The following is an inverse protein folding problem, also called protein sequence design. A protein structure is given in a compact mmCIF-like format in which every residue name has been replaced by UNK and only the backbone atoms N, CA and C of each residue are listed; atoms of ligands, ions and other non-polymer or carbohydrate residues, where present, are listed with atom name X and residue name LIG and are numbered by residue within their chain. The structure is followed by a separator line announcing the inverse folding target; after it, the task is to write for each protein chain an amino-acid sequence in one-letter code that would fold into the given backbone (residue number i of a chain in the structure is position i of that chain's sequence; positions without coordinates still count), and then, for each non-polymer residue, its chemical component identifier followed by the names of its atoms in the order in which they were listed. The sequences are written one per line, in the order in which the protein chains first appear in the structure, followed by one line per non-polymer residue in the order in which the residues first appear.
data_IF_525896594535
#
_entry.id   IF_525896594535
#
_cell.length_a   1.000
_cell.length_b   1.000
_cell.length_c   1.000
_cell.angle_alpha   90.00
_cell.angle_beta   90.00
_cell.angle_gamma   90.00
#
_symmetry.space_group_name_H-M   'P 1'
#
loop_
_entity.id
_entity.type
_entity.pdbx_description
1 polymer ?
#
# COMPACT_ATOMS: atom_id res chain seq x y z
N UNK A 1 -9.38 8.32 -24.91
CA UNK A 1 -8.58 6.70 -24.41
C UNK A 1 -9.58 6.08 -23.42
N UNK A 2 -10.13 4.74 -23.77
CA UNK A 2 -10.57 3.80 -22.94
C UNK A 2 -9.77 3.34 -21.80
N UNK A 3 -9.41 2.79 -21.19
CA UNK A 3 -8.98 2.08 -20.02
C UNK A 3 -9.69 1.19 -19.15
N UNK A 4 -9.63 -0.30 -19.49
CA UNK A 4 -10.37 -1.13 -18.40
C UNK A 4 -9.90 -1.69 -17.13
N UNK A 5 -9.69 -1.17 -16.12
CA UNK A 5 -8.91 -1.80 -14.79
C UNK A 5 -9.38 -3.13 -14.18
N UNK A 6 -8.98 -4.12 -14.25
CA UNK A 6 -9.73 -5.78 -13.56
C UNK A 6 -8.93 -6.27 -11.99
N UNK A 7 -9.52 -5.64 -11.46
CA UNK A 7 -9.48 -6.41 -10.23
C UNK A 7 -9.99 -7.37 -9.44
N UNK A 8 -9.57 -8.35 -8.75
CA UNK A 8 -9.74 -9.81 -8.41
C UNK A 8 -10.21 -9.56 -6.74
N UNK A 9 -10.00 -8.45 -6.18
CA UNK A 9 -10.61 -8.18 -4.76
C UNK A 9 -11.64 -8.01 -4.64
N UNK A 10 -12.56 -9.42 -3.15
CA UNK A 10 -13.69 -8.90 -3.14
C UNK A 10 -14.05 -8.14 -1.74
N UNK A 11 -12.64 -7.92 -1.06
CA UNK A 11 -12.66 -7.01 0.42
C UNK A 11 -11.95 -5.89 -0.21
N UNK A 12 -12.03 -4.57 0.79
CA UNK A 12 -11.49 -3.66 0.18
C UNK A 12 -9.67 -3.79 0.99
N UNK A 13 -9.00 -4.41 0.32
CA UNK A 13 -7.42 -3.74 0.68
C UNK A 13 -6.75 -3.19 0.10
N UNK A 14 -5.45 -2.86 0.08
CA UNK A 14 -4.52 -2.02 -0.43
C UNK A 14 -4.85 -1.66 -1.66
N UNK A 15 -4.51 -2.40 -2.66
CA UNK A 15 -4.57 -2.14 -4.12
C UNK A 15 -6.01 -1.87 -4.33
N UNK A 16 -7.17 -2.07 -4.05
CA UNK A 16 -8.43 -1.60 -3.73
C UNK A 16 -9.00 -0.29 -3.77
N UNK A 17 -7.83 0.45 -2.22
CA UNK A 17 -7.88 1.66 -1.75
C UNK A 17 -7.30 2.59 -2.68
N UNK A 18 -5.45 2.21 -3.33
CA UNK A 18 -5.01 2.98 -4.12
C UNK A 18 -5.94 3.05 -5.39
N UNK A 19 -6.76 1.88 -5.97
CA UNK A 19 -7.25 2.33 -7.30
C UNK A 19 -7.96 3.45 -6.79
N UNK A 20 -8.96 3.38 -5.83
CA UNK A 20 -10.08 4.45 -5.41
C UNK A 20 -9.44 5.91 -5.44
N UNK A 21 -8.02 5.69 -4.84
CA UNK A 21 -6.83 7.23 -4.78
C UNK A 21 -6.95 7.80 -5.81
N UNK A 22 -6.21 6.57 -6.82
CA UNK A 22 -5.93 7.38 -8.26
C UNK A 22 -6.89 7.95 -8.86
N UNK A 23 -8.39 7.06 -9.12
CA UNK A 23 -9.66 7.28 -9.51
C UNK A 23 -10.09 8.52 -9.09
N UNK A 24 -9.94 8.85 -8.05
CA UNK A 24 -10.27 10.37 -7.40
C UNK A 24 -9.63 11.22 -8.46
N UNK A 25 -8.22 10.84 -8.82
CA UNK A 25 -8.02 12.19 -9.80
C UNK A 25 -7.44 11.60 -11.19
N UNK A 26 -8.87 10.60 -11.50
CA UNK A 26 -9.12 10.45 -12.98
C UNK A 26 -8.66 11.88 -14.01
N UNK A 27 -7.92 11.39 -15.01
CA UNK A 27 -7.83 12.59 -16.32
C UNK A 27 -9.10 12.92 -16.75
N UNK A 28 -9.15 13.72 -17.30
CA UNK A 28 -10.69 13.91 -17.83
C UNK A 28 -10.54 13.27 -19.24
N UNK A 29 -9.61 13.24 -20.41
CA UNK A 29 -9.14 12.40 -21.66
C UNK A 29 -9.33 10.88 -21.00
N UNK A 30 -9.42 10.26 -19.80
CA UNK A 30 -9.38 8.84 -20.51
C UNK A 30 -10.78 8.56 -19.37
N UNK A 31 -11.34 7.77 -20.06
CA UNK A 31 -12.61 7.34 -19.66
C UNK A 31 -12.04 5.67 -19.02
N UNK A 32 -12.64 5.44 -17.86
CA UNK A 32 -12.12 4.59 -17.16
C UNK A 32 -13.03 3.51 -16.40
N UNK A 33 -13.31 2.08 -16.97
CA UNK A 33 -14.48 1.26 -16.61
C UNK A 33 -13.28 0.21 -15.44
N UNK A 34 -13.91 -0.32 -14.31
CA UNK A 34 -13.35 -0.84 -13.29
C UNK A 34 -14.32 -2.42 -13.75
N UNK A 35 -13.68 -3.64 -13.90
CA UNK A 35 -13.99 -4.85 -13.84
C UNK A 35 -13.78 -5.56 -12.58
N UNK A 36 -14.98 -5.87 -12.15
CA UNK A 36 -14.36 -6.98 -10.46
C UNK A 36 -15.32 -7.76 -10.10
N UNK A 37 -15.55 -8.77 -9.45
CA UNK A 37 -16.17 -9.61 -8.92
C UNK A 37 -17.39 -8.93 -8.30
N UNK A 38 -18.77 -9.65 -8.11
CA UNK A 38 -19.94 -8.77 -7.93
C UNK A 38 -20.24 -8.93 -6.50
N UNK A 39 -19.34 -9.33 -5.90
CA UNK A 39 -19.00 -9.32 -4.08
C UNK A 39 -18.33 -8.63 -3.84
N UNK A 40 -17.59 -7.57 -4.64
CA UNK A 40 -16.56 -6.70 -4.30
C UNK A 40 -16.98 -5.61 -3.36
N UNK A 41 -16.62 -5.29 -2.32
CA UNK A 41 -16.72 -4.13 -1.14
C UNK A 41 -16.41 -2.99 -1.82
N UNK A 42 -15.45 -2.84 -2.97
CA UNK A 42 -15.20 -1.69 -3.24
C UNK A 42 -16.40 -0.97 -4.57
N UNK A 43 -17.40 -1.57 -4.84
CA UNK A 43 -18.01 -1.43 -5.57
C UNK A 43 -19.15 0.13 -5.12
N UNK A 44 -19.43 0.15 -4.51
CA UNK A 44 -19.84 1.55 -3.48
C UNK A 44 -19.25 2.85 -3.62
N UNK A 45 -17.79 2.36 -3.01
CA UNK A 45 -16.63 3.46 -3.20
C UNK A 45 -16.19 3.92 -4.62
N UNK A 46 -16.29 2.76 -5.83
CA UNK A 46 -15.97 3.47 -6.98
C UNK A 46 -17.34 4.13 -7.61
N UNK A 47 -18.68 3.53 -7.12
CA UNK A 47 -20.04 4.50 -7.89
C UNK A 47 -19.61 6.14 -7.02
N UNK A 48 -19.35 6.14 -5.72
CA UNK A 48 -19.28 7.16 -5.44
C UNK A 48 -18.21 8.54 -5.87
N UNK A 49 -17.51 8.16 -7.11
CA UNK A 49 -16.29 8.15 -7.62
C UNK A 49 -17.03 8.38 -9.03
N UNK A 50 -18.23 8.28 -9.67
CA UNK A 50 -18.99 8.28 -10.71
C UNK A 50 -17.85 7.71 -11.94
N UNK A 51 -17.27 6.37 -11.49
CA UNK A 51 -16.56 5.50 -12.00
C UNK A 51 -17.78 4.28 -12.32
N UNK A 52 -17.51 3.92 -13.64
CA UNK A 52 -18.52 3.12 -14.14
C UNK A 52 -17.54 1.57 -13.81
N UNK A 53 -18.57 0.65 -13.54
CA UNK A 53 -18.51 -0.82 -13.59
C UNK A 53 -18.97 -1.99 -13.69
N UNK A 54 -18.23 -3.14 -14.43
CA UNK A 54 -19.07 -4.17 -14.44
C UNK A 54 -18.83 -5.36 -13.39
N UNK A 55 -18.98 -6.25 -13.75
CA UNK A 55 -19.33 -7.06 -12.60
C UNK A 55 -19.22 -8.78 -13.18
N UNK A 56 -18.50 -9.49 -12.71
CA UNK A 56 -18.02 -10.88 -13.05
C UNK A 56 -18.10 -11.63 -12.23
N UNK A 57 -18.65 -12.83 -12.36
CA UNK A 57 -18.61 -14.15 -11.57
C UNK A 57 -17.68 -14.46 -11.16
N UNK A 58 -16.54 -14.35 -11.73
CA UNK A 58 -15.07 -15.12 -11.48
C UNK A 58 -14.36 -14.07 -10.64
N UNK A 59 -13.03 -14.77 -10.86
CA UNK A 59 -12.09 -14.23 -9.99
C UNK A 59 -11.68 -13.89 -8.69
N UNK A 60 -12.83 -14.03 -7.66
CA UNK A 60 -12.82 -13.45 -6.57
C UNK A 60 -11.82 -14.15 -5.78
N UNK A 61 -10.89 -12.81 -4.87
CA UNK A 61 -9.60 -13.04 -4.39
C UNK A 61 -8.19 -14.16 -5.04
N UNK A 62 -8.65 -14.62 -6.09
CA UNK A 62 -7.57 -15.56 -7.13
C UNK A 62 -6.82 -14.96 -8.12
N UNK A 63 -5.99 -14.86 -8.19
CA UNK A 63 -5.00 -14.31 -9.74
C UNK A 63 -5.01 -15.32 -10.93
N UNK A 64 -5.39 -16.52 -10.31
CA UNK A 64 -5.66 -17.38 -11.92
C UNK A 64 -6.79 -17.61 -11.73
N UNK A 65 -7.70 -17.52 -12.67
CA UNK A 65 -8.95 -18.45 -12.72
C UNK A 65 -9.08 -18.40 -13.83
N UNK A 66 -9.65 -19.86 -14.24
CA UNK A 66 -9.35 -20.03 -16.15
C UNK A 66 -11.04 -19.93 -16.27
N UNK A 67 -12.00 -20.25 -15.67
CA UNK A 67 -13.42 -20.42 -15.70
C UNK A 67 -13.69 -18.85 -15.82
N UNK A 68 -13.06 -18.14 -15.11
CA UNK A 68 -13.60 -16.51 -15.78
C UNK A 68 -12.48 -15.59 -16.77
N UNK A 69 -12.10 -16.97 -17.54
CA UNK A 69 -11.39 -15.91 -18.75
C UNK A 69 -12.00 -15.74 -20.04
N UNK A 70 -13.25 -16.83 -20.18
CA UNK A 70 -14.29 -16.08 -21.27
C UNK A 70 -15.12 -15.70 -21.20
N UNK A 71 -15.59 -15.23 -19.82
CA UNK A 71 -16.51 -14.24 -19.71
C UNK A 71 -15.35 -12.58 -20.08
N UNK A 72 -14.59 -12.90 -19.26
CA UNK A 72 -13.24 -11.21 -19.55
C UNK A 72 -12.94 -10.69 -20.90
N UNK A 73 -13.38 -12.39 -21.59
CA UNK A 73 -12.81 -11.34 -23.39
C UNK A 73 -14.24 -11.31 -23.54
N UNK A 74 -15.45 -11.94 -23.21
CA UNK A 74 -16.73 -11.01 -24.06
C UNK A 74 -16.56 -9.73 -23.26
N UNK A 75 -16.60 -9.32 -22.16
CA UNK A 75 -16.59 -8.12 -21.82
C UNK A 75 -15.76 -7.29 -22.25
N UNK A 76 -14.17 -7.41 -22.34
CA UNK A 76 -13.21 -6.45 -23.10
C UNK A 76 -13.51 -6.30 -24.63
N UNK A 77 -14.39 -7.43 -25.32
CA UNK A 77 -14.70 -7.41 -26.64
C UNK A 77 -15.85 -6.71 -26.70
N UNK A 78 -16.36 -6.43 -25.95
CA UNK A 78 -17.77 -5.32 -25.69
C UNK A 78 -17.52 -4.26 -25.30
N UNK A 79 -16.22 -3.61 -24.63
CA UNK A 79 -15.76 -2.80 -24.14
C UNK A 79 -14.90 -1.69 -25.04
N UNK A 80 -14.39 -2.62 -25.86
CA UNK A 80 -13.14 -2.48 -26.93
C UNK A 80 -12.02 -1.44 -26.25
N UNK A 81 -11.42 -1.53 -24.97
CA UNK A 81 -10.59 -0.52 -24.18
C UNK A 81 -9.19 -0.75 -25.03
N UNK A 82 -8.83 0.43 -25.16
CA UNK A 82 -7.24 1.04 -25.95
C UNK A 82 -6.43 0.16 -24.83
N UNK A 83 -6.53 0.21 -23.38
CA UNK A 83 -5.50 -0.34 -22.46
C UNK A 83 -6.40 -1.11 -21.68
N UNK A 84 -5.85 -2.40 -21.13
CA UNK A 84 -5.91 -3.25 -20.33
C UNK A 84 -5.37 -3.24 -18.97
N UNK A 85 -5.40 -2.86 -17.74
CA UNK A 85 -5.00 -3.07 -16.52
C UNK A 85 -5.11 -3.71 -15.71
N UNK A 86 -4.76 -4.83 -15.08
CA UNK A 86 -4.53 -5.95 -14.46
C UNK A 86 -4.22 -5.98 -12.91
N UNK A 87 -5.18 -5.64 -11.53
CA UNK A 87 -4.61 -6.02 -10.42
C UNK A 87 -4.29 -7.28 -9.88
N UNK A 88 -3.18 -8.15 -9.82
CA UNK A 88 -2.98 -9.26 -9.50
C UNK A 88 -3.74 -10.71 -9.77
N UNK A 89 -4.77 -9.86 -11.39
CA UNK A 89 -5.33 -10.97 -12.23
C UNK A 89 -4.51 -11.52 -13.14
N UNK A 90 -3.97 -12.44 -12.98
CA UNK A 90 -3.57 -13.09 -14.13
C UNK A 90 -4.23 -13.51 -15.24
N UNK A 91 -5.65 -14.48 -14.67
CA UNK A 91 -7.20 -14.47 -16.03
C UNK A 91 -6.73 -13.14 -17.11
N UNK A 92 -7.10 -12.07 -16.12
CA UNK A 92 -7.32 -10.71 -17.09
C UNK A 92 -6.48 -10.27 -18.03
N UNK A 93 -4.78 -10.71 -17.99
CA UNK A 93 -3.60 -10.61 -19.16
C UNK A 93 -4.21 -11.79 -20.00
N UNK A 94 -4.32 -13.05 -19.84
CA UNK A 94 -4.83 -13.37 -20.87
C UNK A 94 -6.07 -12.96 -21.22
N UNK A 95 -7.17 -12.71 -20.85
CA UNK A 95 -8.39 -12.50 -21.23
C UNK A 95 -8.01 -10.85 -22.46
N UNK A 96 -7.15 -9.66 -22.01
CA UNK A 96 -6.66 -8.96 -22.88
C UNK A 96 -6.01 -9.41 -23.87
N UNK A 97 -5.12 -10.22 -23.78
CA UNK A 97 -4.56 -10.77 -25.15
C UNK A 97 -5.04 -11.53 -25.79
N UNK A 98 -6.24 -12.40 -25.96
CA UNK A 98 -7.49 -12.91 -26.49
C UNK A 98 -8.48 -12.45 -27.04
N UNK A 99 -8.63 -10.51 -26.10
CA UNK A 99 -9.65 -9.63 -26.80
C UNK A 99 -9.62 -9.03 -27.46
N UNK A 100 -8.17 -9.18 -27.96
CA UNK A 100 -7.52 -8.20 -29.06
C UNK A 100 -7.53 -6.73 -28.33
N UNK A 101 -7.14 -6.26 -27.04
CA UNK A 101 -7.03 -5.12 -26.74
C UNK A 101 -5.43 -4.31 -26.93
N UNK A 102 -5.60 -3.49 -27.20
CA UNK A 102 -4.29 -2.73 -28.15
C UNK A 102 -2.98 -2.63 -26.86
N UNK A 103 -3.39 -2.62 -26.03
CA UNK A 103 -2.24 -2.61 -24.59
C UNK A 103 -2.43 -3.53 -23.71
N UNK A 104 -1.97 -3.95 -22.83
CA UNK A 104 -1.91 -4.94 -21.66
C UNK A 104 -1.00 -4.50 -21.03
N UNK A 105 -1.73 -4.33 -19.84
CA UNK A 105 -0.69 -3.53 -18.29
C UNK A 105 -1.26 -4.42 -17.24
N UNK A 106 0.36 -4.85 -16.68
CA UNK A 106 -0.08 -5.41 -14.81
C UNK A 106 0.27 -4.35 -13.97
N UNK A 107 -0.51 -4.55 -12.73
CA UNK A 107 0.12 -3.51 -11.55
C UNK A 107 0.25 -4.70 -10.60
N UNK A 108 1.43 -4.44 -10.06
CA UNK A 108 1.89 -5.57 -9.24
C UNK A 108 1.69 -4.37 -8.01
N UNK A 109 1.21 -5.23 -6.77
CA UNK A 109 1.41 -4.42 -5.79
C UNK A 109 2.01 -5.39 -4.45
N UNK A 110 2.61 -6.53 -4.30
CA UNK A 110 3.26 -7.18 -3.50
C UNK A 110 4.15 -7.16 -3.61
N UNK A 111 5.31 -7.16 -2.74
CA UNK A 111 6.49 -7.51 -2.76
C UNK A 111 6.70 -8.77 -1.68
N UNK A 112 6.79 -10.14 -1.77
CA UNK A 112 7.47 -11.80 -1.05
C UNK A 112 8.59 -11.69 -1.36
N UNK A 113 8.91 -12.69 -0.35
CA UNK A 113 10.62 -13.36 -0.70
C UNK A 113 10.15 -14.38 -1.58
N UNK A 114 11.64 -13.72 -2.67
CA UNK A 114 11.42 -14.36 -3.60
C UNK A 114 11.86 -15.71 -3.46
N UNK A 115 11.31 -16.84 -4.21
CA UNK A 115 11.04 -18.09 -3.69
C UNK A 115 12.52 -18.73 -4.41
N UNK A 116 13.57 -19.66 -3.97
CA UNK A 116 14.42 -20.27 -4.80
C UNK A 116 14.44 -20.83 -5.93
N UNK A 117 13.05 -21.00 -6.45
CA UNK A 117 13.12 -21.71 -7.61
C UNK A 117 13.24 -20.49 -9.03
N UNK A 118 13.24 -19.38 -8.40
CA UNK A 118 13.05 -18.07 -9.25
C UNK A 118 15.36 -18.11 -9.71
N UNK A 119 15.76 -18.61 -8.65
CA UNK A 119 17.56 -18.77 -9.18
C UNK A 119 17.96 -19.36 -9.81
N UNK A 120 17.01 -20.19 -10.39
CA UNK A 120 17.04 -21.44 -11.67
C UNK A 120 17.04 -20.17 -13.09
N UNK A 121 17.99 -20.22 -14.00
CA UNK A 121 17.83 -19.13 -15.34
C UNK A 121 16.73 -19.83 -15.96
N UNK A 122 16.65 -21.31 -15.95
CA UNK A 122 15.51 -21.50 -16.82
C UNK A 122 13.70 -20.47 -16.12
N UNK A 123 13.47 -20.89 -15.00
CA UNK A 123 12.74 -20.73 -14.57
C UNK A 123 12.23 -18.96 -15.50
N UNK A 124 13.56 -18.09 -14.75
CA UNK A 124 13.88 -16.50 -15.15
C UNK A 124 13.19 -16.13 -16.52
N UNK A 125 14.08 -17.09 -17.27
CA UNK A 125 13.76 -17.11 -19.41
C UNK A 125 11.92 -17.50 -18.98
N UNK A 126 11.69 -18.37 -18.69
CA UNK A 126 9.85 -18.41 -18.69
C UNK A 126 9.46 -17.56 -18.33
N UNK A 127 9.72 -17.38 -16.99
CA UNK A 127 8.96 -15.57 -16.76
C UNK A 127 9.40 -14.58 -17.22
N UNK A 128 10.38 -14.07 -18.13
CA UNK A 128 10.44 -13.04 -19.28
C UNK A 128 9.54 -13.71 -20.51
N UNK A 129 10.06 -14.99 -20.73
CA UNK A 129 8.84 -15.14 -22.05
C UNK A 129 7.37 -14.69 -21.86
N UNK A 130 6.68 -15.51 -20.76
CA UNK A 130 4.99 -15.58 -19.79
C UNK A 130 4.92 -14.11 -19.34
N UNK A 131 5.69 -12.88 -19.10
CA UNK A 131 5.38 -11.64 -19.12
C UNK A 131 5.45 -10.82 -20.82
N UNK A 132 6.23 -11.29 -21.09
CA UNK A 132 5.99 -10.49 -22.82
C UNK A 132 4.69 -11.28 -23.58
N UNK A 133 4.14 -12.63 -23.54
CA UNK A 133 3.65 -13.09 -23.96
C UNK A 133 2.55 -12.00 -23.51
N UNK A 134 1.88 -12.21 -22.13
CA UNK A 134 0.72 -11.78 -21.71
C UNK A 134 0.52 -10.12 -21.33
N UNK A 135 1.61 -9.21 -21.29
CA UNK A 135 1.45 -8.15 -20.69
C UNK A 135 2.66 -7.19 -22.18
N UNK A 136 2.26 -5.57 -21.83
CA UNK A 136 3.26 -4.98 -22.94
C UNK A 136 4.40 -4.42 -21.86
N UNK A 137 3.57 -3.82 -20.66
CA UNK A 137 4.45 -3.16 -19.65
C UNK A 137 3.95 -3.69 -18.37
N UNK A 138 4.62 -3.30 -17.32
CA UNK A 138 4.55 -4.06 -15.53
C UNK A 138 4.54 -2.46 -14.62
N UNK A 139 3.46 -1.88 -14.50
CA UNK A 139 4.37 -1.16 -13.39
C UNK A 139 4.35 -1.44 -12.01
N UNK A 140 5.35 -1.41 -11.11
CA UNK A 140 5.83 -1.74 -10.14
C UNK A 140 5.26 -0.55 -8.89
N UNK A 141 4.94 -0.70 -8.37
CA UNK A 141 4.16 0.19 -7.43
C UNK A 141 5.12 0.56 -6.64
N UNK A 142 6.77 0.40 -6.05
CA UNK A 142 7.66 0.74 -5.39
C UNK A 142 9.05 0.48 -6.37
N UNK A 143 10.33 1.15 -5.99
CA UNK A 143 11.62 0.35 -6.25
C UNK A 143 12.20 -1.10 -5.81
N UNK A 144 11.04 -1.46 -4.73
CA UNK A 144 11.37 -2.73 -4.09
C UNK A 144 11.09 -3.98 -4.94
N UNK A 145 9.45 -3.67 -5.61
CA UNK A 145 8.49 -4.86 -6.30
C UNK A 145 9.24 -3.94 -7.33
N UNK A 146 10.04 -3.51 -8.00
CA UNK A 146 11.24 -3.29 -9.48
C UNK A 146 11.95 -4.73 -9.21
N UNK A 147 12.60 -4.17 -7.91
CA UNK A 147 14.16 -5.61 -8.11
C UNK A 147 13.55 -6.69 -7.74
N UNK A 148 12.06 -7.19 -7.15
CA UNK A 148 11.49 -8.36 -7.18
C UNK A 148 11.36 -8.57 -8.72
N UNK A 149 10.51 -7.96 -9.39
CA UNK A 149 9.99 -8.30 -10.54
C UNK A 149 11.73 -8.77 -11.40
N UNK A 150 12.76 -7.94 -11.54
CA UNK A 150 13.68 -8.43 -11.93
C UNK A 150 14.69 -9.36 -11.77
N UNK A 151 14.90 -9.88 -10.27
CA UNK A 151 15.05 -11.15 -9.89
C UNK A 151 14.46 -12.12 -10.73
N UNK A 152 12.93 -12.16 -10.90
CA UNK A 152 11.97 -13.03 -10.97
C UNK A 152 12.04 -13.69 -12.83
N UNK A 153 13.57 -12.04 -13.10
CA UNK A 153 13.60 -12.52 -14.43
C UNK A 153 12.68 -11.75 -15.49
N UNK A 154 11.57 -11.09 -15.27
CA UNK A 154 10.87 -10.03 -15.91
C UNK A 154 11.55 -8.83 -16.31
N UNK A 155 11.73 -8.50 -17.80
CA UNK A 155 12.62 -7.67 -17.69
C UNK A 155 12.23 -6.37 -18.05
N UNK A 156 13.73 -5.53 -17.64
CA UNK A 156 13.73 -4.26 -16.76
C UNK A 156 12.92 -3.15 -18.03
N UNK A 157 13.50 -3.46 -19.22
CA UNK A 157 12.58 -1.98 -19.80
C UNK A 157 10.90 -2.22 -20.10
N UNK A 158 10.35 -3.23 -19.51
CA UNK A 158 8.78 -3.24 -19.16
C UNK A 158 8.70 -3.06 -18.16
N UNK A 159 9.20 -2.57 -17.23
CA UNK A 159 8.88 -2.37 -15.74
C UNK A 159 9.30 -0.42 -15.60
N UNK A 160 7.74 0.04 -15.33
CA UNK A 160 7.83 1.19 -15.08
C UNK A 160 7.67 1.58 -13.70
N UNK A 161 8.62 2.25 -12.69
CA UNK A 161 8.07 2.77 -11.58
C UNK A 161 7.00 3.53 -11.06
N UNK A 162 5.66 3.26 -10.65
CA UNK A 162 4.63 4.08 -10.46
C UNK A 162 4.53 4.04 -8.63
N UNK A 163 5.34 5.33 -8.26
CA UNK A 163 5.02 4.43 -6.55
C UNK A 163 3.36 4.70 -6.03
N UNK A 164 3.07 4.05 -5.00
CA UNK A 164 1.20 4.39 -4.75
C UNK A 164 1.46 5.84 -4.00
N UNK A 165 0.48 6.22 -4.03
CA UNK A 165 -0.34 7.78 -3.36
C UNK A 165 -1.08 7.20 -2.55
N UNK A 166 -1.40 8.26 -1.46
CA UNK A 166 -1.91 8.24 -0.70
C UNK A 166 -3.41 9.71 -0.46
N UNK A 167 -4.35 9.65 -0.45
CA UNK A 167 -4.90 11.29 -0.16
C UNK A 167 -4.15 12.07 1.16
N UNK A 168 -4.90 12.98 1.48
CA UNK A 168 -3.82 14.06 2.55
C UNK A 168 -4.87 13.49 3.71
N UNK A 169 -4.92 13.01 4.69
CA UNK A 169 -6.01 12.90 5.81
C UNK A 169 -6.11 14.44 6.04
N UNK A 170 -7.32 14.64 6.97
CA UNK A 170 -7.32 15.77 7.89
C UNK A 170 -6.89 15.93 9.22
N UNK A 171 -6.24 17.24 9.12
CA UNK A 171 -5.44 17.17 10.81
C UNK A 171 -6.56 17.98 11.52
N UNK A 172 -6.81 17.51 12.12
CA UNK A 172 -7.62 17.53 13.66
C UNK A 172 -7.23 19.09 14.24
N UNK A 173 -8.20 20.00 14.77
CA UNK A 173 -7.71 21.36 15.31
C UNK A 173 -7.35 20.82 16.69
N UNK A 174 -6.36 21.94 17.54
CA UNK A 174 -5.69 21.80 18.74
C UNK A 174 -6.78 20.88 19.70
N UNK A 175 -8.41 21.75 19.89
CA UNK A 175 -9.26 20.92 20.47
C UNK A 175 -9.86 19.83 20.35
N UNK A 176 -9.66 19.46 19.13
CA UNK A 176 -10.66 17.75 18.76
C UNK A 176 -9.64 16.80 19.09
N UNK A 177 -8.07 16.95 18.67
CA UNK A 177 -6.85 16.72 19.61
C UNK A 177 -6.99 15.98 20.99
N UNK A 178 -7.17 17.47 21.79
CA UNK A 178 -7.05 17.51 22.90
C UNK A 178 -8.61 16.31 23.46
N UNK A 179 -9.60 16.44 22.89
CA UNK A 179 -11.10 15.64 23.07
C UNK A 179 -10.48 14.36 22.64
N UNK A 180 -9.83 13.95 21.47
CA UNK A 180 -9.63 12.62 21.55
C UNK A 180 -8.74 11.64 22.54
N UNK A 181 -7.37 13.05 22.53
CA UNK A 181 -6.60 12.05 23.78
C UNK A 181 -7.37 11.73 25.05
N UNK A 182 -8.26 12.69 25.43
CA UNK A 182 -9.18 12.35 26.86
C UNK A 182 -10.30 10.68 26.44
N UNK A 183 -11.01 10.90 25.66
CA UNK A 183 -10.94 9.58 25.03
C UNK A 183 -10.66 8.99 25.20
N UNK A 184 -9.65 8.37 24.72
CA UNK A 184 -8.50 7.04 25.10
C UNK A 184 -7.88 7.32 26.48
N UNK A 185 -8.29 8.32 27.31
CA UNK A 185 -7.54 8.18 28.20
C UNK A 185 -5.39 8.63 28.19
N UNK A 186 -5.23 9.19 27.44
CA UNK A 186 -4.60 9.39 26.76
C UNK A 186 -3.66 11.02 27.84
N UNK A 187 -2.82 10.57 28.79
CA UNK A 187 -2.51 12.13 29.13
C UNK A 187 -2.16 13.02 28.72
N UNK A 188 -1.83 14.03 29.74
CA UNK A 188 -1.13 15.35 28.64
C UNK A 188 0.45 15.04 28.64
N UNK A 189 1.31 15.27 27.64
CA UNK A 189 2.59 15.34 27.58
C UNK A 189 2.81 13.57 26.74
N UNK A 190 1.84 12.44 27.02
CA UNK A 190 2.60 11.29 26.65
C UNK A 190 3.03 11.47 25.27
N UNK A 191 4.09 10.97 25.30
CA UNK A 191 4.68 10.73 23.55
C UNK A 191 3.02 9.22 23.06
N UNK A 192 2.81 9.58 21.65
CA UNK A 192 1.70 8.72 20.67
C UNK A 192 2.46 7.94 20.03
N UNK A 193 2.67 6.73 20.20
CA UNK A 193 3.43 5.71 19.09
C UNK A 193 2.23 4.74 18.12
N UNK A 194 2.15 4.87 17.00
CA UNK A 194 0.86 4.06 16.56
C UNK A 194 1.36 3.35 15.34
N UNK A 195 0.70 2.11 15.40
CA UNK A 195 1.10 1.15 14.33
C UNK A 195 -0.41 1.11 13.80
N UNK A 196 -0.75 1.43 12.43
CA UNK A 196 -1.69 1.63 11.37
C UNK A 196 -1.44 -0.17 10.23
N UNK A 197 -2.00 -1.36 11.04
CA UNK A 197 -2.13 -2.29 9.73
C UNK A 197 -3.10 -3.19 10.33
N UNK A 198 -3.09 -4.38 9.67
CA UNK A 198 -3.91 -5.30 9.47
C UNK A 198 -3.21 -6.21 10.88
N UNK A 199 -3.65 -6.75 11.86
CA UNK A 199 -2.88 -7.48 12.40
C UNK A 199 -2.84 -9.11 12.39
N UNK A 200 -1.73 -9.01 11.52
CA UNK A 200 -1.15 -10.59 10.32
C UNK A 200 -0.19 -10.27 11.12
N UNK A 201 0.55 -11.71 11.12
CA UNK A 201 2.05 -12.32 11.22
C UNK A 201 3.47 -11.32 10.13
N UNK A 202 2.78 -10.98 9.22
CA UNK A 202 3.75 -10.51 8.14
C UNK A 202 3.83 -8.64 8.64
N UNK A 203 3.19 -8.36 9.28
CA UNK A 203 3.29 -7.05 10.34
C UNK A 203 3.90 -7.00 11.86
N UNK A 204 3.87 -7.94 12.01
CA UNK A 204 5.24 -7.93 13.53
C UNK A 204 4.90 -7.10 14.40
N UNK A 205 3.27 -6.74 14.82
CA UNK A 205 3.04 -6.60 15.98
C UNK A 205 3.44 -6.27 16.98
N UNK A 206 4.48 -7.67 17.27
CA UNK A 206 4.94 -8.42 18.67
C UNK A 206 6.46 -7.87 18.53
N UNK A 207 7.05 -7.36 17.45
CA UNK A 207 8.05 -6.55 18.29
C UNK A 207 7.28 -5.22 18.46
N UNK A 208 6.60 -4.69 18.18
CA UNK A 208 5.96 -3.45 18.14
C UNK A 208 5.81 -2.95 20.12
N UNK A 209 4.77 -4.63 20.24
CA UNK A 209 4.34 -4.53 21.72
C UNK A 209 5.78 -4.77 22.57
N UNK A 210 6.70 -5.27 22.12
CA UNK A 210 7.78 -5.72 22.94
C UNK A 210 8.94 -4.20 23.19
N UNK A 211 9.06 -3.80 22.06
CA UNK A 211 10.01 -2.14 21.80
C UNK A 211 8.52 -1.49 22.93
N UNK A 212 7.30 -1.55 22.86
CA UNK A 212 6.52 -0.50 23.69
C UNK A 212 6.76 -1.29 25.26
N UNK A 213 7.30 -2.56 25.87
CA UNK A 213 7.45 -2.84 26.88
C UNK A 213 8.68 -2.05 27.39
N UNK A 214 9.82 -2.18 26.41
CA UNK A 214 11.49 -2.05 26.59
C UNK A 214 11.13 -0.23 26.87
N UNK A 215 10.48 0.39 25.75
CA UNK A 215 10.23 1.92 26.07
C UNK A 215 9.76 2.52 27.65
N UNK A 216 8.41 1.50 27.99
CA UNK A 216 8.08 1.89 29.43
C UNK A 216 9.13 1.76 30.88
N UNK A 217 10.12 0.40 30.29
CA UNK A 217 11.30 0.18 31.29
C UNK A 217 12.20 1.12 31.27
N UNK A 218 12.69 1.90 30.55
CA UNK A 218 13.04 3.23 30.16
C UNK A 218 12.75 4.24 31.01
N UNK A 219 11.66 4.15 31.31
CA UNK A 219 10.95 5.53 32.10
C UNK A 219 10.26 6.40 31.29
N UNK A 220 9.97 6.10 30.49
CA UNK A 220 8.99 7.40 29.26
C UNK A 220 7.77 7.38 29.20
N UNK A 221 7.35 8.74 28.87
CA UNK A 221 5.57 8.81 29.32
C UNK A 221 4.87 8.06 27.54
N UNK A 222 4.86 7.14 27.36
CA UNK A 222 4.13 6.73 26.52
C UNK A 222 2.67 6.01 26.12
N UNK A 223 1.91 6.30 25.04
CA UNK A 223 0.85 5.43 24.45
C UNK A 223 0.76 4.69 23.22
N UNK A 224 0.69 3.70 23.27
CA UNK A 224 0.60 2.96 22.24
C UNK A 224 -0.90 3.01 21.57
N UNK A 225 -1.16 3.00 20.13
CA UNK A 225 -1.79 2.37 19.21
C UNK A 225 -2.11 1.64 18.48
N UNK A 226 -2.49 0.66 18.45
CA UNK A 226 -2.99 -0.77 17.29
C UNK A 226 -3.94 -0.15 17.06
N UNK A 227 -4.18 -0.01 15.77
CA UNK A 227 -5.23 0.08 14.50
C UNK A 227 -5.02 -0.44 13.24
N UNK A 228 -6.32 -1.11 13.42
CA UNK A 228 -6.84 -2.57 12.63
C UNK A 228 -7.64 -3.52 13.24
N UNK A 229 -7.46 -4.84 12.39
CA UNK A 229 -8.04 -6.12 12.85
C UNK A 229 -7.13 -6.86 12.15
N UNK A 230 -7.13 -8.38 12.34
CA UNK A 230 -6.60 -9.37 11.73
C UNK A 230 -6.93 -10.90 12.72
N UNK A 231 -5.91 -11.86 11.84
CA UNK A 231 -5.94 -13.11 12.92
C UNK A 231 -5.28 -13.32 14.03
N UNK A 232 -4.58 -12.21 14.11
CA UNK A 232 -2.98 -12.27 15.12
C UNK A 232 -3.78 -11.62 16.50
N UNK A 233 -4.93 -11.04 16.64
CA UNK A 233 -5.56 -10.01 17.39
C UNK A 233 -5.27 -10.63 18.56
N UNK A 234 -6.29 -12.18 18.65
CA UNK A 234 -6.41 -12.07 20.14
C UNK A 234 -4.89 -12.73 20.85
N UNK A 235 -3.85 -13.16 19.70
CA UNK A 235 -2.47 -13.42 20.50
C UNK A 235 -1.45 -12.17 20.59
N UNK A 236 -2.00 -11.11 19.98
CA UNK A 236 -1.46 -9.94 20.51
C UNK A 236 -1.99 -9.46 21.59
N UNK A 237 -3.27 -9.27 21.89
CA UNK A 237 -3.81 -9.04 23.45
C UNK A 237 -3.68 -9.72 24.43
N UNK A 238 -2.77 -11.12 24.45
CA UNK A 238 -2.45 -11.99 25.67
C UNK A 238 -1.01 -11.43 25.56
N UNK A 239 -0.36 -11.30 24.69
CA UNK A 239 1.09 -11.04 24.83
C UNK A 239 1.37 -9.49 25.22
N UNK A 240 -0.11 -8.69 24.92
CA UNK A 240 -0.10 -7.44 25.79
C UNK A 240 0.14 -7.39 27.37
N UNK A 241 -0.70 -8.29 27.05
CA UNK A 241 -1.55 -8.67 29.12
C UNK A 241 -0.04 -9.41 29.81
N UNK A 242 0.68 -10.20 29.18
CA UNK A 242 2.05 -10.74 29.56
C UNK A 242 3.24 -10.29 29.81
N UNK A 243 3.31 -8.61 29.15
CA UNK A 243 4.26 -8.05 29.23
C UNK A 243 3.68 -6.70 29.63
N UNK A 244 2.29 -6.42 30.55
CA UNK A 244 1.96 -5.53 31.38
C UNK A 244 1.50 -4.47 31.12
N UNK A 245 0.99 -4.24 29.52
CA UNK A 245 1.04 -3.07 28.75
C UNK A 245 -0.50 -2.77 28.61
N UNK A 246 -1.41 -3.45 29.22
CA UNK A 246 -2.91 -3.13 29.27
C UNK A 246 -3.43 -1.66 29.40
N UNK A 247 -3.13 -0.64 30.03
CA UNK A 247 -2.97 0.46 30.35
C UNK A 247 -2.51 1.34 29.51
N UNK A 248 -1.53 0.78 29.09
CA UNK A 248 -0.34 1.56 28.22
C UNK A 248 -0.93 1.67 26.19
N UNK A 249 -1.55 0.90 26.16
CA UNK A 249 -1.88 0.13 24.94
C UNK A 249 -3.43 0.04 24.96
N UNK A 250 -3.56 0.82 23.23
CA UNK A 250 -5.49 1.02 23.31
C UNK A 250 -5.07 0.02 21.38
N UNK A 251 -5.80 -0.90 21.35
CA UNK A 251 -6.45 -1.53 20.63
C UNK A 251 -7.86 -1.12 20.08
N UNK A 252 -7.75 -0.46 18.68
CA UNK A 252 -8.97 0.37 17.85
C UNK A 252 -9.73 -0.24 17.29
N UNK A 253 -9.26 -1.49 17.22
CA UNK A 253 -10.11 -2.41 15.99
C UNK A 253 -9.79 -1.55 14.60
N UNK A 254 -10.84 -2.26 13.50
CA UNK A 254 -10.59 -1.64 12.09
C UNK A 254 -11.51 -0.02 12.11
N UNK A 255 -10.66 0.85 12.15
CA UNK A 255 -11.32 2.28 11.66
C UNK A 255 -11.41 2.75 10.13
N UNK A 256 -12.44 3.56 9.28
CA UNK A 256 -12.19 3.53 8.38
C UNK A 256 -11.89 4.80 8.19
N UNK A 257 -11.29 6.29 9.08
CA UNK A 257 -11.15 7.21 8.73
C UNK A 257 -10.01 7.10 9.89
N UNK A 258 -9.05 7.26 9.41
CA UNK A 258 -7.95 7.10 10.68
C UNK A 258 -7.85 8.53 10.82
N UNK A 259 -7.93 9.95 10.39
CA UNK A 259 -7.16 10.77 10.61
C UNK A 259 -7.62 11.66 12.16
N UNK A 260 -8.37 10.79 12.73
CA UNK A 260 -8.78 11.22 14.26
C UNK A 260 -7.52 11.14 14.89
N UNK A 261 -7.18 9.42 14.35
CA UNK A 261 -6.01 8.81 15.22
C UNK A 261 -4.80 8.98 14.81
N UNK A 262 -4.58 9.41 13.49
CA UNK A 262 -3.58 9.99 13.15
C UNK A 262 -3.11 10.97 13.61
N UNK A 263 -3.79 12.29 13.55
CA UNK A 263 -3.70 13.67 14.36
C UNK A 263 -3.20 13.63 15.65
N UNK A 264 -3.38 12.78 16.75
CA UNK A 264 -3.08 12.36 18.01
C UNK A 264 -1.24 11.55 17.99
N UNK A 265 -1.31 10.78 16.64
CA UNK A 265 0.05 10.12 16.85
C UNK A 265 1.39 10.91 16.82
N UNK A 266 2.30 10.36 17.55
CA UNK A 266 3.58 11.49 17.55
C UNK A 266 4.32 11.15 16.44
N UNK A 267 4.15 9.28 17.05
CA UNK A 267 5.08 8.40 15.59
C UNK A 267 4.35 7.58 15.50
N UNK A 268 4.67 7.20 13.98
CA UNK A 268 4.45 6.44 12.77
C UNK A 268 5.17 4.84 12.71
N UNK A 269 4.76 3.72 13.33
CA UNK A 269 5.26 2.68 13.39
C UNK A 269 5.04 1.98 12.16
N UNK A 270 5.79 1.10 11.64
CA UNK A 270 5.56 0.00 10.84
C UNK A 270 6.87 -0.93 11.21
N UNK A 271 6.61 -2.27 11.30
CA UNK A 271 7.28 -3.61 11.43
C UNK A 271 6.91 -4.61 10.89
N UNK A 272 6.63 -4.40 9.71
CA UNK A 272 6.49 -5.11 8.45
C UNK A 272 7.89 -6.36 8.43
N UNK A 273 7.37 -7.37 7.89
CA UNK A 273 8.56 -8.45 7.50
C UNK A 273 8.29 -9.62 6.48
N UNK A 274 7.20 -9.62 5.90
CA UNK A 274 6.59 -10.68 4.99
C UNK A 274 6.28 -9.96 3.74
N UNK A 275 5.48 -9.02 4.08
CA UNK A 275 4.84 -8.14 2.42
C UNK A 275 5.08 -6.86 2.75
N UNK A 276 5.64 -6.19 2.30
CA UNK A 276 5.41 -4.57 2.50
C UNK A 276 5.85 -3.89 1.08
N UNK A 277 5.12 -2.85 0.59
CA UNK A 277 5.54 -2.54 -0.65
C UNK A 277 5.98 -0.72 -0.70
N UNK A 278 4.56 -0.01 -0.34
CA UNK A 278 4.03 1.15 -0.33
C UNK A 278 3.39 1.49 1.02
N UNK A 279 3.44 1.09 2.09
CA UNK A 279 2.30 1.34 2.99
C UNK A 279 1.83 2.74 3.16
N UNK A 280 0.33 2.48 2.98
CA UNK A 280 -0.74 3.72 2.36
C UNK A 280 -0.56 4.53 4.14
N UNK A 281 -0.68 4.20 5.29
CA UNK A 281 -0.92 4.78 6.57
C UNK A 281 0.30 5.31 6.62
N UNK A 282 1.85 5.11 6.09
CA UNK A 282 2.88 5.81 6.06
C UNK A 282 2.63 7.20 5.25
N UNK A 283 2.13 6.82 4.15
CA UNK A 283 1.80 8.25 3.08
C UNK A 283 0.83 9.12 3.90
N UNK A 284 -0.07 8.55 4.46
CA UNK A 284 -1.19 9.07 5.45
C UNK A 284 -0.40 10.09 6.94
N UNK A 285 -0.11 8.99 7.19
CA UNK A 285 0.94 9.81 8.53
C UNK A 285 1.95 10.77 8.05
N UNK A 286 2.79 11.16 6.99
CA UNK A 286 3.25 12.04 6.11
C UNK A 286 2.36 13.14 5.59
N UNK A 287 1.48 12.84 5.14
CA UNK A 287 0.65 13.90 5.13
C UNK A 287 -0.09 14.90 5.99
N UNK A 288 0.66 14.34 7.47
CA UNK A 288 0.50 15.11 8.72
C UNK A 288 1.33 15.85 9.28
N UNK A 289 2.45 15.35 8.46
CA UNK A 289 3.57 15.84 9.28
C UNK A 289 4.60 14.40 10.31
N UNK A 290 3.77 13.73 10.03
CA UNK A 290 3.99 12.48 11.39
C UNK A 290 5.22 11.62 10.66
N UNK A 291 6.56 11.99 11.65
CA UNK A 291 7.62 11.19 11.27
C UNK A 291 7.70 9.43 11.67
N UNK A 292 8.42 8.76 10.52
CA UNK A 292 8.20 7.37 10.97
C UNK A 292 9.56 6.78 11.18
N UNK A 293 9.17 5.11 12.11
CA UNK A 293 10.32 4.40 12.39
C UNK A 293 9.60 3.02 11.98
N UNK A 294 10.94 2.12 10.94
CA UNK A 294 10.02 1.32 10.24
C UNK A 294 11.25 0.00 10.00
N UNK A 295 10.76 -0.94 9.70
CA UNK A 295 11.53 -2.24 9.77
C UNK A 295 12.47 -2.03 8.15
N UNK A 296 13.73 -2.42 7.97
CA UNK A 296 14.16 -2.65 6.67
C UNK A 296 14.13 -3.57 5.56
N UNK A 297 12.33 -3.93 5.90
CA UNK A 297 11.84 -4.89 4.62
C UNK A 297 11.24 -4.41 3.81
N UNK A 298 11.18 -4.58 2.62
CA UNK A 298 10.92 -4.67 1.31
C UNK A 298 10.43 -2.66 0.95
N UNK A 299 9.32 -1.96 1.08
CA UNK A 299 9.56 -0.80 0.21
C UNK A 299 9.46 0.31 1.72
N UNK A 300 9.60 -0.36 3.01
CA UNK A 300 9.66 0.37 3.90
C UNK A 300 11.03 1.86 3.90
N UNK A 301 12.28 1.11 3.63
CA UNK A 301 13.28 2.42 3.41
C UNK A 301 13.34 3.17 2.28
N UNK A 302 12.55 2.47 1.63
CA UNK A 302 12.32 4.09 0.56
C UNK A 302 11.28 4.79 0.66
N UNK A 303 10.00 4.30 1.45
CA UNK A 303 8.78 5.28 2.33
C UNK A 303 9.83 6.00 3.18
N UNK A 304 10.77 6.21 4.14
CA UNK A 304 11.39 6.80 5.25
C UNK A 304 12.28 6.55 4.65
N UNK A 305 13.65 7.76 4.87
CA UNK A 305 15.04 7.55 4.38
C UNK A 305 15.30 7.65 5.74
N UNK A 306 16.54 6.57 6.63
CA UNK A 306 17.19 6.90 7.54
C UNK A 306 17.53 8.52 7.71
N UNK A 307 17.63 9.06 8.91
CA UNK A 307 18.37 9.69 9.13
C UNK A 307 17.62 11.63 8.81
N UNK A 308 16.42 11.29 8.06
CA UNK A 308 15.79 12.38 6.67
C UNK A 308 14.68 12.96 7.41
N UNK A 309 13.68 11.79 7.38
CA UNK A 309 12.07 11.95 7.64
C UNK A 309 11.64 10.58 8.70
N UNK A 310 12.92 10.08 9.49
CA UNK A 310 12.29 9.01 9.74
C UNK A 310 13.92 8.09 10.33
N UNK A 311 13.38 7.20 11.02
CA UNK A 311 14.34 5.82 10.99
C UNK A 311 13.96 4.48 10.77
N UNK A 312 15.03 3.80 10.30
CA UNK A 312 14.56 2.38 9.91
C UNK A 312 15.86 1.42 10.49
N UNK A 313 15.14 0.11 10.41
CA UNK A 313 15.69 -0.33 11.71
C UNK A 313 15.55 -2.05 11.23
N UNK A 314 16.37 -2.44 11.97
CA UNK A 314 16.33 -4.09 11.66
C UNK A 314 15.44 -4.63 12.13
N UNK A 315 14.54 -5.64 11.41
CA UNK A 315 13.55 -6.99 10.89
C UNK A 315 13.79 -7.29 12.84
N UNK A 316 12.62 -7.14 13.34
CA UNK A 316 12.66 -7.67 14.90
C UNK A 316 13.03 -7.47 15.94
N UNK A 317 14.02 -6.55 15.54
CA UNK A 317 14.83 -5.86 16.57
C UNK A 317 13.91 -4.86 17.77
N UNK A 318 13.44 -5.27 18.29
CA UNK A 318 12.88 -4.89 19.80
C UNK A 318 13.79 -3.67 20.07
N UNK A 319 14.36 -3.51 20.28
CA UNK A 319 15.71 -2.40 20.94
C UNK A 319 15.92 -1.49 20.24
N UNK A 320 16.35 -1.77 19.11
CA UNK A 320 16.86 -0.78 17.98
C UNK A 320 15.55 0.22 17.75
N UNK A 321 13.90 -0.78 17.40
CA UNK A 321 13.05 0.09 17.36
C UNK A 321 12.94 1.41 18.85
N UNK A 322 13.21 0.72 19.91
CA UNK A 322 12.90 1.48 21.09
C UNK A 322 14.04 2.84 20.76
N UNK A 323 15.42 2.30 20.66
CA UNK A 323 15.98 3.39 20.20
C UNK A 323 15.85 4.37 19.10
N UNK A 324 15.49 4.12 18.14
CA UNK A 324 14.70 4.87 17.39
C UNK A 324 13.60 5.81 17.81
N UNK A 325 12.75 5.54 18.73
CA UNK A 325 11.84 6.08 18.97
C UNK A 325 12.31 7.16 20.15
N UNK A 326 12.75 6.68 21.11
CA UNK A 326 13.64 7.45 22.07
C UNK A 326 14.21 8.59 21.07
N UNK A 327 15.21 8.40 20.04
CA UNK A 327 15.84 9.38 19.22
C UNK A 327 14.64 10.65 18.96
N UNK A 328 13.61 10.32 18.16
CA UNK A 328 12.41 11.07 18.06
C UNK A 328 11.72 11.70 19.26
N UNK A 329 12.24 11.79 20.24
CA UNK A 329 11.49 12.64 21.16
C UNK A 329 12.21 13.69 21.28
N UNK A 330 13.43 13.87 20.85
CA UNK A 330 14.35 15.22 20.68
C UNK A 330 13.30 15.89 19.52
N UNK A 331 12.94 17.28 20.38
CA UNK A 331 12.11 18.05 19.51
C UNK A 331 12.52 18.88 18.31
N UNK A 332 14.43 19.28 18.25
CA UNK A 332 14.57 19.59 17.18
C UNK A 332 14.73 18.75 15.98
N UNK A 333 14.93 17.21 16.43
CA UNK A 333 14.58 16.70 15.36
C UNK A 333 13.53 15.90 14.62
N UNK A 334 12.48 16.64 15.67
CA UNK A 334 11.63 16.03 15.47
C UNK A 334 10.66 17.02 14.46
N UNK A 335 11.31 18.42 14.67
CA UNK A 335 10.39 18.92 14.06
C UNK A 335 10.91 19.12 12.56
N UNK A 336 12.27 18.73 12.32
CA UNK A 336 13.02 18.72 11.10
C UNK A 336 12.33 17.56 10.02
N UNK A 337 12.16 16.30 11.02
CA UNK A 337 11.81 14.60 10.68
C UNK A 337 10.28 15.35 10.22
N UNK A 338 9.08 16.05 10.61
CA UNK A 338 8.24 15.93 10.62
C UNK A 338 8.32 16.93 9.08
N UNK A 339 8.54 18.28 9.00
CA UNK A 339 8.79 18.82 7.89
C UNK A 339 9.25 18.10 6.73
N UNK A 340 10.14 17.20 6.90
CA UNK A 340 10.58 16.01 5.82
C UNK A 340 10.15 15.20 5.45
N UNK A 341 8.77 14.71 6.53
CA UNK A 341 7.67 13.82 5.97
C UNK A 341 7.02 14.20 5.17
N UNK A 342 6.64 15.77 5.78
CA UNK A 342 4.77 16.29 4.68
C UNK A 342 5.81 16.77 3.06
N UNK A 343 6.82 17.44 2.77
CA UNK A 343 7.42 17.48 1.97
C UNK A 343 7.76 16.07 0.89
N UNK A 344 8.22 15.04 1.62
CA UNK A 344 8.03 14.01 0.94
C UNK A 344 6.67 13.67 0.75
N UNK A 345 5.84 13.67 1.41
CA UNK A 345 4.10 13.47 0.90
C UNK A 345 4.14 13.89 -0.75
N UNK A 346 4.03 15.42 -0.03
CA UNK A 346 4.04 16.37 -1.24
C UNK A 346 4.27 16.07 -2.59
N UNK A 347 5.45 15.69 -2.39
CA UNK A 347 6.65 16.00 -3.23
C UNK A 347 6.32 14.38 -4.36
N UNK A 348 6.35 13.13 -3.80
CA UNK A 348 6.45 11.87 -4.05
C UNK A 348 5.52 10.80 -3.70
N UNK A 349 4.55 11.02 -2.59
CA UNK A 349 3.68 10.19 -1.92
C UNK A 349 2.38 10.23 -2.08
N UNK A 350 1.76 11.66 -2.94
CA UNK A 350 0.38 11.61 -2.38
C UNK A 350 -0.63 10.99 -4.01
N UNK A 351 -1.47 11.16 -4.36
CA UNK A 351 -2.73 10.15 -5.15
C UNK A 351 -2.48 11.10 -6.25
N UNK A 352 -2.57 12.47 -6.16
CA UNK A 352 -2.61 13.14 -7.72
C UNK A 352 -1.34 13.02 -8.54
N UNK A 353 -0.26 13.10 -7.77
CA UNK A 353 0.80 12.38 -8.55
C UNK A 353 0.65 11.27 -9.04
N UNK A 354 0.41 9.99 -8.42
CA UNK A 354 0.50 8.62 -8.45
C UNK A 354 -0.67 8.44 -10.26
N UNK A 355 -1.91 9.49 -10.02
CA UNK A 355 -2.46 9.18 -10.88
C UNK A 355 -2.30 10.28 -12.44
N UNK A 356 -1.50 11.42 -12.17
CA UNK A 356 -0.59 12.09 -13.78
C UNK A 356 0.54 10.94 -14.01
N UNK A 357 1.32 10.40 -13.27
CA UNK A 357 1.97 9.62 -13.60
C UNK A 357 1.61 8.27 -14.42
N UNK A 358 0.24 7.66 -13.91
CA UNK A 358 -0.25 6.63 -14.62
C UNK A 358 -0.59 6.86 -15.73
N UNK A 359 -1.21 8.46 -16.19
CA UNK A 359 -2.01 8.85 -17.04
C UNK A 359 -0.92 8.78 -18.09
N UNK A 360 -0.16 9.87 -17.64
CA UNK A 360 1.12 10.25 -18.87
C UNK A 360 1.59 8.57 -19.05
N UNK A 361 1.89 7.74 -18.40
CA UNK A 361 2.46 6.83 -18.92
C UNK A 361 1.84 5.12 -19.98
N UNK A 362 0.45 5.22 -19.36
CA UNK A 362 -0.84 5.05 -20.67
C UNK A 362 -0.67 5.68 -21.55
N UNK A 363 -0.68 6.75 -22.09
CA UNK A 363 -0.39 8.13 -23.33
C UNK A 363 0.79 7.40 -23.88
N UNK A 364 1.98 7.27 -23.27
CA UNK A 364 2.36 6.97 -23.89
C UNK A 364 2.71 5.12 -24.61
N UNK A 365 2.40 4.75 -23.65
CA UNK A 365 1.82 3.27 -24.61
C UNK A 365 1.04 3.00 -25.67
N UNK A 366 -0.22 4.05 -25.15
CA UNK A 366 -0.88 4.10 -26.42
C UNK A 366 -0.27 4.43 -27.61
N UNK A 367 0.32 5.82 -27.67
CA UNK A 367 1.18 6.16 -28.80
C UNK A 367 2.37 5.26 -29.29
N UNK A 368 3.06 4.54 -28.46
CA UNK A 368 4.09 3.59 -29.01
C UNK A 368 3.54 2.27 -29.77
N UNK A 369 2.37 2.27 -29.29
CA UNK A 369 0.98 1.16 -29.99
C UNK A 369 0.89 1.85 -31.81
N UNK A 370 0.35 2.94 -31.64
CA UNK A 370 -0.14 3.45 -33.36
C UNK A 370 1.15 3.35 -34.11
N UNK A 371 2.51 3.60 -33.70
CA UNK A 371 3.91 3.69 -34.46
C UNK A 371 4.32 3.15 -34.82
N UNK A 372 3.60 1.17 -34.48
CA UNK A 372 3.98 0.12 -34.63
C UNK A 372 2.88 -0.09 -35.93
N UNK A 373 1.80 0.12 -35.84
CA UNK A 373 0.59 0.01 -36.68
C UNK A 373 0.67 0.01 -37.87
N UNK A 374 1.58 1.62 -38.25
CA UNK A 374 1.89 1.98 -39.59
C UNK A 374 3.05 1.48 -40.19
#
# INVERSE_FOLDING_TARGET
MRVVEVISDTNIGGAGVLLCNRLRHKSKDIETVVVLPRESKLIPRLKALSVLTVQIKGCCDRSFDPKAIPELIAILKSLKPDIVNSHGCASARVAARLSGARVSVYTRHCCFPIKRIYEQRLTRSLTAFTSKLTCDAVIAVSPAVKRDLALMGVPHPMVKVIVNGAEPLRLLNAEERAAKRRKLAIPEGATVVGIFARLEECKDHETFLKAARELCDRGGEYRFLIVGTGSAEAHLKRLCKGLGLEKKVVFTGFVEDISPLMSITDINVNCSVGTETSSLALSEGMSLGVPAVVSDFGGNSYMVKDGVNGFVYPQRDRIALADAIIRLSDKKLYTKFSKNSLERFERELNAERMASETAEFYRQLYRAKEKRSI
#
